data_IF_599616625581
#
_entry.id   IF_599616625581
#
_cell.length_a   1.000
_cell.length_b   1.000
_cell.length_c   1.000
_cell.angle_alpha   90.00
_cell.angle_beta   90.00
_cell.angle_gamma   90.00
#
_symmetry.space_group_name_H-M   'P 1'
#
loop_
_entity.id
_entity.type
_entity.pdbx_description
1 polymer ?
#
# COMPACT_ATOMS: atom_id res chain seq x y z
N UNK A 1 17.56 -1.55 -14.80
CA UNK A 1 16.12 -1.24 -14.19
C UNK A 1 15.85 -2.30 -12.90
N UNK A 2 16.08 -1.70 -12.08
CA UNK A 2 16.27 -2.18 -10.66
C UNK A 2 14.86 -3.03 -10.65
N UNK A 3 14.17 -4.35 -9.61
CA UNK A 3 13.03 -4.42 -9.58
C UNK A 3 12.43 -3.11 -9.08
N UNK A 4 12.53 -2.17 -8.20
CA UNK A 4 12.08 -0.55 -7.88
C UNK A 4 11.52 0.38 -9.28
N UNK A 5 12.76 0.29 -10.02
CA UNK A 5 12.15 1.04 -11.14
C UNK A 5 11.48 0.76 -12.36
N UNK A 6 11.63 -0.82 -12.27
CA UNK A 6 10.34 -1.56 -12.87
C UNK A 6 8.96 -1.30 -12.30
N UNK A 7 8.69 -1.35 -11.27
CA UNK A 7 7.65 -1.16 -10.35
C UNK A 7 7.37 0.54 -11.05
N UNK A 8 8.50 1.12 -10.43
CA UNK A 8 7.42 2.79 -10.68
C UNK A 8 7.47 3.05 -12.02
N UNK A 9 8.01 2.74 -12.75
CA UNK A 9 7.73 2.81 -14.16
C UNK A 9 6.41 2.22 -15.10
N UNK A 10 5.94 0.94 -14.64
CA UNK A 10 4.93 -0.22 -14.80
C UNK A 10 3.75 0.14 -13.93
N UNK A 11 3.96 0.27 -13.16
CA UNK A 11 2.86 0.39 -11.85
C UNK A 11 2.67 1.37 -11.83
N UNK A 12 3.01 2.96 -11.90
CA UNK A 12 3.05 4.26 -11.64
C UNK A 12 3.16 5.54 -12.33
N UNK A 13 3.64 4.95 -14.07
CA UNK A 13 4.08 5.74 -15.16
C UNK A 13 5.63 6.55 -14.77
N UNK A 14 5.71 6.28 -13.66
CA UNK A 14 7.35 7.37 -13.54
C UNK A 14 8.33 7.18 -14.23
N UNK A 15 8.84 8.45 -14.71
CA UNK A 15 10.11 8.31 -15.45
C UNK A 15 11.58 8.08 -14.61
N UNK A 16 11.69 8.38 -13.45
CA UNK A 16 12.25 8.24 -12.18
C UNK A 16 11.57 7.76 -11.03
N UNK A 17 12.23 6.90 -10.15
CA UNK A 17 12.40 6.10 -8.87
C UNK A 17 12.41 8.20 -7.93
N UNK A 18 11.71 7.72 -6.87
CA UNK A 18 11.76 8.40 -5.66
C UNK A 18 13.79 8.67 -5.45
N UNK A 19 14.03 7.70 -5.21
CA UNK A 19 15.67 7.57 -5.44
C UNK A 19 16.50 8.15 -5.98
N UNK A 20 16.47 7.99 -7.20
CA UNK A 20 17.24 8.65 -8.32
C UNK A 20 16.67 9.87 -8.23
N UNK A 21 15.52 11.03 -8.10
CA UNK A 21 14.91 11.92 -7.41
C UNK A 21 15.83 12.98 -6.69
N UNK A 22 16.28 12.09 -5.11
CA UNK A 22 16.69 12.92 -4.08
C UNK A 22 17.83 12.73 -3.88
N UNK A 23 18.54 12.27 -4.59
CA UNK A 23 20.35 12.10 -4.72
C UNK A 23 20.74 11.94 -3.28
N UNK A 24 20.55 11.62 -2.13
CA UNK A 24 20.86 11.38 -0.72
C UNK A 24 20.31 10.48 -0.43
N UNK A 25 20.98 8.95 0.01
CA UNK A 25 20.46 7.82 0.07
C UNK A 25 19.94 8.00 1.74
N UNK A 26 20.51 9.23 2.67
CA UNK A 26 20.11 9.02 3.76
C UNK A 26 18.55 9.49 4.08
N UNK A 27 18.09 10.44 2.84
CA UNK A 27 16.86 10.94 2.70
C UNK A 27 16.11 10.13 2.08
N UNK A 28 16.37 9.16 1.52
CA UNK A 28 15.47 8.27 0.69
C UNK A 28 15.47 7.31 1.79
N UNK A 29 16.25 6.95 2.56
CA UNK A 29 15.83 5.83 3.76
C UNK A 29 14.83 6.41 4.55
N UNK A 30 14.88 7.49 4.77
CA UNK A 30 13.79 8.15 5.58
C UNK A 30 12.41 8.10 4.52
N UNK A 31 12.58 8.95 3.62
CA UNK A 31 11.22 8.43 3.38
C UNK A 31 10.84 7.43 2.48
N UNK A 32 11.53 6.00 2.60
CA UNK A 32 10.91 4.90 2.47
C UNK A 32 10.25 4.08 3.92
N UNK A 33 11.12 4.74 4.75
CA UNK A 33 10.43 3.95 6.23
C UNK A 33 9.01 4.95 6.56
N UNK A 34 9.10 6.04 6.33
CA UNK A 34 7.76 7.07 6.47
C UNK A 34 6.92 6.94 5.58
N UNK A 35 6.78 6.62 4.49
CA UNK A 35 5.66 5.92 3.35
C UNK A 35 5.38 4.34 4.00
N UNK A 36 6.41 3.41 4.11
CA UNK A 36 5.95 2.10 4.77
C UNK A 36 5.08 2.35 6.06
N UNK A 37 5.84 3.31 6.87
CA UNK A 37 5.32 3.58 8.38
C UNK A 37 3.73 4.04 8.28
N UNK A 38 3.91 5.32 6.99
CA UNK A 38 1.87 5.64 6.44
C UNK A 38 0.97 4.27 6.44
N UNK A 39 1.80 3.84 5.32
CA UNK A 39 0.81 2.68 5.36
C UNK A 39 0.34 1.68 6.27
N UNK A 40 1.21 1.15 6.68
CA UNK A 40 0.90 0.60 7.92
C UNK A 40 0.48 0.63 9.18
N UNK A 41 0.45 2.22 9.75
CA UNK A 41 -0.38 2.98 10.15
C UNK A 41 -2.07 2.57 10.02
N UNK A 42 -2.18 3.04 8.26
CA UNK A 42 -3.59 3.00 7.69
C UNK A 42 -4.41 1.45 8.38
N UNK A 43 -3.34 0.28 7.71
CA UNK A 43 -3.17 -0.69 7.80
C UNK A 43 -3.91 -1.73 9.03
N UNK A 44 -3.13 -1.08 9.59
CA UNK A 44 -2.77 -1.84 11.35
C UNK A 44 -3.87 -1.25 12.01
N UNK A 45 -4.62 -0.45 11.69
CA UNK A 45 -5.54 0.17 12.51
C UNK A 45 -6.36 -0.42 12.89
N UNK A 46 -7.14 -0.40 13.97
CA UNK A 46 -8.30 -1.05 14.79
C UNK A 46 -7.75 -3.17 14.89
N UNK A 47 -6.60 -3.15 14.70
CA UNK A 47 -6.04 -4.33 14.75
C UNK A 47 -7.09 -5.97 14.20
N UNK A 48 -7.47 -5.28 12.91
CA UNK A 48 -8.24 -6.05 12.20
C UNK A 48 -7.30 -6.44 10.49
N UNK A 49 -6.06 -6.15 10.83
CA UNK A 49 -5.29 -6.66 9.26
C UNK A 49 -5.19 -8.18 9.54
N UNK A 50 -5.10 -8.21 8.02
CA UNK A 50 -4.70 -10.01 8.12
C UNK A 50 -3.37 -10.61 7.62
N UNK A 51 -3.05 -11.47 7.79
CA UNK A 51 -1.48 -11.81 7.35
C UNK A 51 -1.77 -11.98 5.49
N UNK A 52 -2.64 -11.70 4.89
CA UNK A 52 -2.16 -11.37 3.70
C UNK A 52 -2.18 -10.22 3.44
N UNK A 53 -2.63 -9.40 3.95
CA UNK A 53 -1.96 -8.08 3.80
C UNK A 53 -0.85 -7.60 4.70
N UNK A 54 -0.43 -8.47 5.60
CA UNK A 54 1.35 -8.56 6.08
C UNK A 54 2.10 -9.00 4.84
N UNK A 55 1.67 -10.20 4.02
CA UNK A 55 2.66 -10.80 2.79
C UNK A 55 2.63 -9.52 1.79
N UNK A 56 1.34 -9.19 1.60
CA UNK A 56 1.53 -8.06 0.49
C UNK A 56 2.60 -6.78 0.80
N UNK A 57 2.53 -6.11 2.08
CA UNK A 57 3.44 -5.40 2.47
C UNK A 57 4.92 -5.45 2.72
N UNK A 58 4.98 -6.77 3.07
CA UNK A 58 6.65 -6.87 2.87
C UNK A 58 7.42 -7.34 1.15
N UNK A 59 6.76 -7.77 0.75
CA UNK A 59 6.38 -7.89 -0.66
C UNK A 59 6.56 -6.39 -1.35
N UNK A 60 5.80 -5.70 -1.29
CA UNK A 60 5.35 -4.11 -1.55
C UNK A 60 7.05 -3.55 -1.05
N UNK A 61 7.71 -3.51 0.80
CA UNK A 61 8.86 -3.06 0.51
C UNK A 61 9.65 -3.47 0.07
N UNK A 62 10.00 -4.85 0.17
CA UNK A 62 11.14 -5.16 -0.55
C UNK A 62 11.43 -4.96 -2.25
N UNK A 63 10.26 -4.58 -2.91
CA UNK A 63 10.08 -4.39 -4.43
C UNK A 63 10.51 -2.83 -4.42
N UNK A 64 9.71 -1.46 -3.56
CA UNK A 64 10.05 -0.39 -3.44
C UNK A 64 11.32 0.19 -2.53
N UNK A 65 11.97 -0.35 -1.52
CA UNK A 65 13.07 -0.23 -0.84
C UNK A 65 14.12 -0.86 -1.54
N UNK A 66 14.61 -0.18 -1.74
CA UNK A 66 16.04 -0.46 -2.76
C UNK A 66 17.42 -0.70 -1.54
N UNK A 67 17.34 0.28 -0.59
CA UNK A 67 18.26 0.63 0.17
C UNK A 67 18.55 0.44 1.92
N UNK A 68 17.34 0.14 2.23
CA UNK A 68 16.68 -0.52 3.52
C UNK A 68 15.90 -1.80 3.63
N UNK A 69 16.74 -2.79 3.49
CA UNK A 69 16.21 -4.27 3.31
C UNK A 69 16.13 -4.68 5.19
N UNK A 70 16.10 -3.83 6.15
CA UNK A 70 15.87 -3.73 7.48
C UNK A 70 13.87 -3.87 8.03
N UNK A 71 13.77 -3.06 6.99
CA UNK A 71 12.21 -2.02 6.49
C UNK A 71 11.28 -3.72 6.54
N UNK A 72 11.93 -4.41 5.99
CA UNK A 72 11.16 -5.75 5.25
C UNK A 72 10.74 -6.54 6.69
N UNK A 73 11.24 -6.52 7.99
CA UNK A 73 11.27 -6.95 9.06
C UNK A 73 10.32 -6.39 10.24
N UNK A 74 10.55 -5.10 9.80
CA UNK A 74 9.54 -4.01 11.05
C UNK A 74 8.21 -3.58 10.12
N UNK A 75 7.66 -4.54 9.12
CA UNK A 75 6.29 -4.65 8.87
C UNK A 75 5.33 -4.77 9.44
N UNK A 76 5.48 -6.06 10.61
CA UNK A 76 5.00 -6.58 11.42
C UNK A 76 4.58 -5.97 13.05
N UNK A 77 6.08 -5.48 12.76
CA UNK A 77 5.76 -4.87 14.22
C UNK A 77 5.11 -3.30 13.76
N UNK A 78 5.43 -2.66 13.09
CA UNK A 78 4.18 -1.56 12.59
C UNK A 78 3.08 -1.64 13.02
N UNK A 79 2.79 -2.60 12.07
CA UNK A 79 0.98 -2.74 11.62
C UNK A 79 0.42 -3.11 13.36
N UNK A 80 1.79 -4.22 14.10
CA UNK A 80 0.87 -4.04 15.94
C UNK A 80 1.03 -2.97 16.45
N UNK A 81 1.87 -1.80 16.64
CA UNK A 81 2.40 -0.39 16.80
C UNK A 81 0.86 0.31 16.82
N UNK A 82 0.53 -0.12 15.25
CA UNK A 82 -0.61 0.67 14.67
C UNK A 82 -2.04 0.14 15.18
N UNK A 83 -1.85 -0.98 15.63
CA UNK A 83 -3.24 -1.94 16.50
C UNK A 83 -3.65 -1.53 17.61
N UNK A 84 -2.74 -0.75 18.02
CA UNK A 84 -3.04 -0.49 19.61
C UNK A 84 -3.36 1.27 19.86
N UNK A 85 -3.34 2.11 18.61
CA UNK A 85 -3.63 3.30 18.60
C UNK A 85 -4.83 3.57 18.42
N UNK A 86 -5.33 4.45 19.33
CA UNK A 86 -6.96 5.28 19.11
C UNK A 86 -6.79 6.14 18.34
N UNK A 87 -7.54 6.53 17.13
CA UNK A 87 -7.84 7.34 16.10
C UNK A 87 -6.92 8.91 16.31
N UNK A 88 -7.26 9.56 17.51
CA UNK A 88 -6.59 10.76 17.85
C UNK A 88 -5.06 10.85 18.43
N UNK A 89 -4.33 9.51 18.23
CA UNK A 89 -3.03 9.23 18.32
C UNK A 89 -2.87 8.52 17.15
N UNK A 90 -3.87 7.98 16.00
CA UNK A 90 -3.33 7.91 14.56
C UNK A 90 -3.27 8.99 14.15
N UNK A 91 -3.73 9.80 14.28
CA UNK A 91 -3.79 11.66 13.37
C UNK A 91 -2.34 12.10 13.85
N UNK A 92 -1.90 12.30 15.26
CA UNK A 92 -0.45 12.62 15.46
C UNK A 92 0.60 11.75 15.25
N UNK A 93 0.36 10.52 14.99
CA UNK A 93 1.08 9.56 14.58
C UNK A 93 1.67 10.03 12.83
N UNK A 94 0.24 10.10 12.60
CA UNK A 94 0.41 10.11 10.78
C UNK A 94 0.94 11.29 10.08
N UNK A 95 0.85 12.53 11.29
CA UNK A 95 2.08 13.82 10.60
C UNK A 95 2.79 13.68 10.90
N UNK A 96 3.57 12.49 11.76
CA UNK A 96 5.28 12.44 11.49
C UNK A 96 5.53 11.24 10.48
N UNK A 97 4.66 10.66 9.65
CA UNK A 97 4.89 10.18 8.61
C UNK A 97 4.94 10.93 7.32
N UNK A 98 3.80 11.73 7.86
CA UNK A 98 3.49 12.79 6.08
C UNK A 98 3.82 14.40 6.43
N UNK A 99 4.85 14.51 7.13
CA UNK A 99 5.22 15.82 7.27
C UNK A 99 6.17 16.09 6.29
N UNK A 100 6.33 15.81 5.15
CA UNK A 100 8.08 15.66 4.26
C UNK A 100 7.06 16.12 3.24
N UNK A 101 7.30 17.20 2.20
CA UNK A 101 6.49 17.79 1.28
C UNK A 101 6.56 16.64 -0.10
N UNK A 102 7.31 15.73 -0.22
CA UNK A 102 7.76 14.82 -1.09
C UNK A 102 7.00 14.01 -0.88
N UNK A 103 6.37 13.33 -0.31
CA UNK A 103 5.23 12.53 0.54
C UNK A 103 3.66 12.79 0.10
N UNK A 104 3.46 14.42 0.67
CA UNK A 104 2.20 15.04 0.13
C UNK A 104 1.98 14.91 -0.95
N UNK A 105 3.14 15.28 -2.23
CA UNK A 105 3.33 15.47 -3.44
C UNK A 105 3.29 14.22 -3.91
N UNK A 106 3.54 12.82 -3.38
CA UNK A 106 3.15 11.23 -3.54
C UNK A 106 1.73 10.97 -3.16
N UNK A 107 1.02 11.34 -2.58
CA UNK A 107 -0.41 11.71 -1.18
C UNK A 107 -1.08 10.48 -2.18
N UNK A 108 -1.38 10.55 -3.61
CA UNK A 108 -2.48 10.12 -4.09
C UNK A 108 -2.07 8.67 -4.19
N UNK A 109 -0.43 8.46 -4.40
CA UNK A 109 -0.46 7.08 -5.11
C UNK A 109 -0.19 6.33 -3.53
N UNK A 110 0.02 7.30 -2.42
CA UNK A 110 0.13 6.53 -1.16
C UNK A 110 -1.29 6.22 -0.78
N UNK A 111 -2.16 6.83 -0.75
CA UNK A 111 -3.82 6.39 -0.53
C UNK A 111 -3.99 5.65 -1.42
N UNK A 112 -3.80 5.38 -2.48
CA UNK A 112 -4.21 4.13 -3.72
C UNK A 112 -3.43 3.01 -3.35
N UNK A 113 -2.33 2.98 -2.99
CA UNK A 113 -1.26 2.13 -2.36
C UNK A 113 -2.27 1.07 -0.96
N UNK A 114 -2.32 2.12 -0.17
CA UNK A 114 -3.67 1.84 1.14
C UNK A 114 -4.85 1.23 0.96
N UNK A 115 -5.53 1.86 -0.05
CA UNK A 115 -6.80 1.07 -0.95
C UNK A 115 -6.12 -0.33 -1.47
N UNK A 116 -5.06 -0.63 -2.31
CA UNK A 116 -5.13 -1.43 -2.80
C UNK A 116 -4.22 -2.72 -1.80
N UNK A 117 -3.65 -2.23 -0.55
CA UNK A 117 -3.52 -3.37 0.57
C UNK A 117 -5.14 -3.60 1.20
N UNK A 118 -6.06 -2.68 1.98
CA UNK A 118 -6.93 -2.47 2.23
C UNK A 118 -7.91 -4.09 1.41
N UNK A 119 -8.27 -3.86 0.29
CA UNK A 119 -9.06 -4.49 -0.35
C UNK A 119 -8.32 -5.92 -0.66
N UNK A 120 -7.00 -6.20 0.41
CA UNK A 120 -7.30 -7.80 0.71
C UNK A 120 -7.91 -8.29 1.69
N UNK A 121 -8.86 -7.63 2.56
CA UNK A 121 -9.27 -7.70 3.50
C UNK A 121 -10.71 -7.43 3.17
N UNK A 122 -10.99 -6.90 1.97
CA UNK A 122 -12.48 -6.61 1.66
C UNK A 122 -12.97 -5.04 2.83
N UNK A 123 -11.81 -3.94 2.52
CA UNK A 123 -12.17 -2.51 2.73
C UNK A 123 -12.45 -2.71 4.06
N UNK A 124 -10.94 -3.12 5.57
CA UNK A 124 -12.19 -3.38 6.66
C UNK A 124 -12.30 -1.51 7.24
N UNK A 125 -13.45 -1.37 7.83
CA UNK A 125 -14.17 0.12 8.20
C UNK A 125 -12.63 0.91 8.98
N UNK A 126 -12.51 0.07 9.65
CA UNK A 126 -11.24 1.03 10.69
C UNK A 126 -10.06 1.62 10.00
N UNK A 127 -9.82 0.52 8.91
CA UNK A 127 -8.41 1.14 7.79
C UNK A 127 -9.17 1.60 6.73
N UNK A 128 -10.60 2.16 6.37
CA UNK A 128 -11.43 3.25 5.86
C UNK A 128 -11.27 4.30 6.39
N UNK A 129 -11.64 4.15 7.77
CA UNK A 129 -11.56 5.84 8.33
C UNK A 129 -9.90 6.37 8.92
N UNK A 130 -9.09 5.16 8.71
CA UNK A 130 -7.77 5.74 9.07
C UNK A 130 -6.88 6.11 8.03
N UNK A 131 -7.35 5.16 6.46
CA UNK A 131 -6.82 6.00 5.02
C UNK A 131 -7.13 7.81 5.19
N UNK A 132 -8.71 8.00 5.26
CA UNK A 132 -9.18 9.06 5.04
C UNK A 132 -8.65 10.15 6.03
N UNK A 133 -8.23 9.93 7.11
CA UNK A 133 -7.67 10.39 8.57
C UNK A 133 -6.06 11.09 7.71
N UNK A 134 -5.12 10.29 7.12
CA UNK A 134 -3.92 9.98 6.34
C UNK A 134 -4.06 11.11 5.43
N UNK A 135 -5.45 10.52 4.64
CA UNK A 135 -5.29 11.16 3.18
C UNK A 135 -5.82 13.17 2.99
N UNK A 136 -6.34 13.05 4.57
CA UNK A 136 -6.45 14.96 4.84
C UNK A 136 -4.98 15.48 5.38
N UNK A 137 -3.93 14.63 6.08
CA UNK A 137 -3.07 14.81 6.36
C UNK A 137 -1.39 15.05 5.11
N UNK A 138 -1.91 14.40 4.28
CA UNK A 138 -1.23 14.21 2.89
C UNK A 138 -1.91 15.01 1.65
N UNK A 139 -3.03 15.95 2.43
CA UNK A 139 -3.57 16.79 1.57
C UNK A 139 -4.64 16.80 0.39
N UNK A 140 -4.62 15.09 0.84
CA UNK A 140 -5.45 14.51 -0.65
C UNK A 140 -7.12 14.60 0.06
N UNK A 141 -7.76 15.94 -0.32
CA UNK A 141 -9.11 16.69 0.31
C UNK A 141 -9.94 16.38 -0.94
N UNK A 142 -9.90 16.39 -2.01
CA UNK A 142 -10.72 16.84 -3.26
C UNK A 142 -11.87 15.61 -3.17
N UNK A 143 -13.03 16.71 -2.83
CA UNK A 143 -14.39 16.06 -2.42
C UNK A 143 -14.46 14.60 -3.53
N UNK A 144 -14.75 13.08 -3.20
CA UNK A 144 -15.35 12.29 -4.15
C UNK A 144 -13.47 11.38 -4.14
N UNK A 145 -12.33 11.81 -4.01
CA UNK A 145 -11.37 11.47 -4.76
C UNK A 145 -11.11 9.87 -4.33
N UNK A 146 -11.21 9.97 -2.93
CA UNK A 146 -11.02 8.50 -1.97
C UNK A 146 -12.19 7.41 -2.89
N UNK A 147 -12.58 8.06 -2.96
CA UNK A 147 -14.13 7.28 -3.58
C UNK A 147 -13.70 6.06 -4.57
N UNK A 148 -13.26 7.38 -5.75
CA UNK A 148 -12.62 7.38 -7.27
C UNK A 148 -11.60 6.52 -7.23
N UNK A 149 -10.44 6.76 -6.02
CA UNK A 149 -9.04 5.46 -5.90
C UNK A 149 -9.59 4.23 -5.52
N UNK A 150 -10.81 3.57 -4.63
CA UNK A 150 -11.56 2.66 -3.96
C UNK A 150 -12.02 1.92 -5.71
N UNK A 151 -12.69 2.72 -6.41
CA UNK A 151 -13.48 2.00 -7.52
C UNK A 151 -12.07 1.89 -8.49
N UNK A 152 -11.47 2.01 -8.77
CA UNK A 152 -9.78 1.98 -9.45
C UNK A 152 -9.46 0.80 -9.04
N UNK A 153 -9.24 0.61 -7.34
CA UNK A 153 -8.70 -0.35 -7.12
C UNK A 153 -9.06 -1.97 -7.32
N UNK A 154 -10.55 -1.71 -6.86
CA UNK A 154 -11.86 -2.37 -7.30
C UNK A 154 -11.69 -3.27 -8.54
N UNK A 155 -11.59 -2.26 -9.57
CA UNK A 155 -11.51 -2.55 -11.19
C UNK A 155 -10.49 -3.46 -11.37
N UNK A 156 -9.26 -2.84 -11.08
CA UNK A 156 -7.74 -3.86 -11.04
C UNK A 156 -7.86 -5.42 -10.48
N UNK A 157 -8.46 -5.16 -9.48
CA UNK A 157 -8.64 -6.61 -8.40
C UNK A 157 -9.93 -7.27 -9.32
N UNK A 158 -10.70 -6.65 -10.21
CA UNK A 158 -11.57 -7.55 -11.48
C UNK A 158 -10.24 -7.61 -12.54
N UNK A 159 -10.11 -7.10 -12.71
CA UNK A 159 -8.68 -6.98 -13.96
C UNK A 159 -7.75 -7.77 -13.77
N UNK A 160 -7.39 -8.26 -12.77
CA UNK A 160 -6.25 -9.08 -12.22
C UNK A 160 -7.09 -10.60 -12.11
N UNK A 161 -8.34 -11.04 -11.61
CA UNK A 161 -8.98 -12.23 -11.70
C UNK A 161 -9.40 -12.50 -13.16
N UNK A 162 -9.67 -11.65 -14.18
CA UNK A 162 -10.12 -12.22 -15.71
C UNK A 162 -8.27 -12.16 -16.23
N UNK A 163 -7.34 -11.51 -15.86
CA UNK A 163 -5.95 -12.21 -16.79
C UNK A 163 -5.69 -13.51 -16.21
N UNK A 164 -5.83 -13.56 -14.60
CA UNK A 164 -5.81 -15.57 -14.50
C UNK A 164 -6.41 -15.93 -14.98
N UNK A 165 -7.71 -16.23 -14.95
CA UNK A 165 -8.67 -16.80 -16.13
C UNK A 165 -8.10 -17.11 -17.31
N UNK A 166 -7.54 -16.16 -18.04
CA UNK A 166 -6.89 -16.12 -19.02
C UNK A 166 -5.57 -16.95 -19.42
N UNK A 167 -4.90 -16.49 -18.15
CA UNK A 167 -3.29 -17.45 -18.29
C UNK A 167 -3.73 -18.71 -18.09
N UNK A 168 -4.63 -18.88 -16.88
CA UNK A 168 -4.47 -20.19 -16.55
C UNK A 168 -5.66 -20.99 -16.36
N UNK A 169 -6.79 -21.26 -17.58
CA UNK A 169 -8.21 -21.56 -17.82
C UNK A 169 -8.54 -22.96 -16.78
N UNK A 170 -7.28 -23.38 -16.83
CA UNK A 170 -7.64 -24.97 -15.80
C UNK A 170 -7.49 -24.64 -14.30
N UNK A 171 -6.63 -23.27 -13.61
CA UNK A 171 -6.04 -23.74 -12.90
C UNK A 171 -4.38 -23.79 -12.97
N UNK A 172 -4.07 -23.16 -11.62
CA UNK A 172 -2.40 -23.59 -11.28
C UNK A 172 -2.26 -23.94 -9.67
N UNK A 173 -1.59 -24.70 -9.44
CA UNK A 173 -1.08 -25.09 -8.33
C UNK A 173 -0.56 -23.94 -7.64
N UNK A 174 0.46 -22.74 -8.38
CA UNK A 174 1.28 -21.73 -7.50
C UNK A 174 0.33 -20.82 -7.72
N UNK A 175 -0.98 -20.53 -7.93
CA UNK A 175 -2.28 -19.86 -7.53
C UNK A 175 -2.56 -19.43 -6.12
N UNK A 176 -2.16 -18.69 -5.69
CA UNK A 176 -2.75 -18.15 -4.29
C UNK A 176 -4.31 -18.68 -4.20
N UNK A 177 -4.71 -18.77 -2.86
CA UNK A 177 -5.88 -19.47 -2.70
C UNK A 177 -7.02 -18.92 -2.74
N UNK A 178 -7.21 -17.93 -2.38
CA UNK A 178 -8.42 -17.10 -3.58
C UNK A 178 -8.53 -16.93 -4.91
N UNK A 179 -7.57 -17.54 -5.60
CA UNK A 179 -7.58 -17.39 -6.81
C UNK A 179 -7.77 -18.85 -7.60
N UNK A 180 -7.67 -20.04 -6.14
CA UNK A 180 -7.86 -21.57 -6.69
C UNK A 180 -8.91 -21.90 -7.40
N UNK A 181 -10.34 -20.90 -7.39
CA UNK A 181 -11.61 -21.65 -7.38
C UNK A 181 -12.16 -20.45 -8.26
N UNK A 182 -11.32 -19.54 -8.75
CA UNK A 182 -12.30 -18.45 -9.80
C UNK A 182 -12.47 -19.07 -11.09
N UNK A 183 -12.41 -20.73 -11.63
CA UNK A 183 -12.75 -21.27 -12.64
C UNK A 183 -14.25 -21.86 -12.16
N UNK A 184 -14.60 -22.11 -10.87
CA UNK A 184 -15.39 -22.54 -10.41
C UNK A 184 -17.09 -22.40 -10.09
N UNK A 185 -16.86 -20.84 -10.71
CA UNK A 185 -17.94 -19.87 -10.71
C UNK A 185 -18.35 -19.84 -12.44
N UNK A 186 -19.03 -20.88 -12.89
CA UNK A 186 -20.17 -20.58 -14.25
C UNK A 186 -21.38 -21.49 -13.59
#
# INVERSE_FOLDING_TARGET
MTPSEFFYTFHLGYTKTPTEAAGDKAYVRQIENRYAGAICLAIGSGGVYTQEQVRYLRGFVTITSQEDTTLVDRVEPMLKEAADLLDVELVSSSSYFTDLQFLKDAGRSMVYDMYTCAALADFPEPQMVAISLIAEELGVTEFGLLEQIRKQVEMEVELRKNRIKLLYPEGHDMLEPRYANLHKEN
#
